data_IF_224326757289
#
_entry.id   IF_224326757289
#
_cell.length_a   1.000
_cell.length_b   1.000
_cell.length_c   1.000
_cell.angle_alpha   90.00
_cell.angle_beta   90.00
_cell.angle_gamma   90.00
#
_symmetry.space_group_name_H-M   'P 1'
#
loop_
_entity.id
_entity.type
_entity.pdbx_description
1 polymer ?
#
# COMPACT_ATOMS: atom_id res chain seq x y z
N UNK A 1 -2.80 1.02 -31.23
CA UNK A 1 -3.67 1.13 -30.59
C UNK A 1 -3.29 2.32 -30.60
N UNK A 2 -4.62 2.98 -31.14
CA UNK A 2 -4.94 4.87 -30.90
C UNK A 2 -5.76 5.28 -29.94
N UNK A 3 -6.24 4.49 -28.85
CA UNK A 3 -7.83 5.26 -28.35
C UNK A 3 -7.16 4.56 -26.61
N UNK A 4 -8.27 4.30 -26.03
CA UNK A 4 -8.66 3.59 -24.79
C UNK A 4 -7.03 2.70 -24.57
N UNK A 5 -6.80 2.10 -25.12
CA UNK A 5 -5.74 1.15 -25.31
C UNK A 5 -4.14 2.06 -24.54
N UNK A 6 -4.04 2.89 -25.13
CA UNK A 6 -2.75 4.12 -25.05
C UNK A 6 -3.16 4.13 -23.24
N UNK A 7 -4.24 4.87 -23.09
CA UNK A 7 -4.92 5.50 -21.46
C UNK A 7 -4.88 4.46 -20.09
N UNK A 8 -5.63 3.17 -20.88
CA UNK A 8 -5.79 2.13 -19.76
C UNK A 8 -4.13 1.14 -19.83
N UNK A 9 -3.50 1.35 -21.10
CA UNK A 9 -2.09 0.89 -20.79
C UNK A 9 -1.03 1.75 -19.66
N UNK A 10 -1.39 3.21 -19.71
CA UNK A 10 -0.64 4.28 -18.88
C UNK A 10 -0.99 3.57 -17.36
N UNK A 11 -2.19 3.31 -17.18
CA UNK A 11 -2.61 3.44 -15.88
C UNK A 11 -1.78 1.38 -15.38
N UNK A 12 -1.64 0.56 -16.35
CA UNK A 12 -0.94 -0.48 -16.30
C UNK A 12 -0.05 -0.47 -15.94
N UNK A 13 0.94 0.27 -16.42
CA UNK A 13 2.30 0.92 -16.71
C UNK A 13 2.58 1.56 -15.15
N UNK A 14 1.45 2.44 -14.96
CA UNK A 14 2.14 3.12 -13.57
C UNK A 14 1.24 2.09 -12.67
N UNK A 15 0.56 1.15 -12.74
CA UNK A 15 0.84 0.26 -11.14
C UNK A 15 2.06 -0.42 -11.06
N UNK A 16 2.42 -0.88 -12.45
CA UNK A 16 3.63 -1.99 -12.20
C UNK A 16 4.71 -1.18 -11.31
N UNK A 17 5.14 0.21 -11.64
CA UNK A 17 6.06 1.26 -11.20
C UNK A 17 5.69 1.17 -10.16
N UNK A 18 4.68 1.20 -9.49
CA UNK A 18 4.34 1.39 -8.45
C UNK A 18 4.66 0.17 -7.21
N UNK A 19 4.31 -0.87 -8.25
CA UNK A 19 4.50 -2.37 -7.00
C UNK A 19 6.09 -2.54 -7.04
N UNK A 20 6.64 -2.39 -8.52
CA UNK A 20 8.39 -2.58 -8.46
C UNK A 20 8.89 -1.81 -7.31
N UNK A 21 8.43 -0.22 -7.01
CA UNK A 21 8.81 0.73 -6.22
C UNK A 21 8.57 0.36 -4.67
N UNK A 22 7.39 -0.55 -4.85
CA UNK A 22 7.06 -0.77 -3.00
C UNK A 22 7.75 -2.11 -2.84
N UNK A 23 8.34 -3.20 -3.66
CA UNK A 23 8.98 -4.12 -3.70
C UNK A 23 10.18 -4.12 -3.04
N UNK A 24 10.79 -2.65 -3.41
CA UNK A 24 12.69 -2.54 -2.94
C UNK A 24 11.88 -1.64 -1.52
N UNK A 25 11.05 -1.28 -0.72
CA UNK A 25 10.72 -0.03 -0.44
C UNK A 25 10.82 -0.78 1.87
N UNK A 26 11.82 -0.37 2.29
CA UNK A 26 11.80 -0.06 3.51
C UNK A 26 12.30 0.95 4.20
N UNK A 27 11.63 0.79 5.96
CA UNK A 27 11.77 2.51 6.38
C UNK A 27 12.61 1.84 8.03
N UNK A 28 13.48 2.98 7.91
CA UNK A 28 14.18 2.84 9.89
C UNK A 28 14.01 3.78 10.15
N UNK A 29 12.45 3.67 11.53
CA UNK A 29 11.83 4.59 12.36
C UNK A 29 12.43 4.67 13.66
N UNK A 30 13.75 5.21 14.00
CA UNK A 30 13.96 4.92 15.42
C UNK A 30 14.90 3.48 16.03
N UNK A 31 15.50 3.43 14.98
CA UNK A 31 15.24 1.83 14.71
C UNK A 31 15.40 1.03 14.54
N UNK A 32 13.89 0.84 14.16
CA UNK A 32 12.73 -0.19 14.17
C UNK A 32 12.44 0.07 12.85
N UNK A 33 12.89 -1.51 12.37
CA UNK A 33 13.32 -1.73 10.57
C UNK A 33 11.48 -1.91 10.27
N UNK A 34 10.85 -1.31 9.29
CA UNK A 34 9.58 -1.48 8.64
C UNK A 34 9.95 -1.85 7.39
N UNK A 35 9.22 -3.24 7.06
CA UNK A 35 9.32 -3.45 5.79
C UNK A 35 7.59 -3.63 4.80
N UNK A 36 7.89 -3.28 3.62
CA UNK A 36 6.74 -3.13 2.89
C UNK A 36 6.36 -4.47 1.85
N UNK A 37 5.76 -4.96 2.22
CA UNK A 37 5.54 -6.26 1.21
C UNK A 37 3.72 -6.59 0.36
N UNK A 38 4.48 -6.02 -0.52
CA UNK A 38 3.17 -6.09 -2.17
C UNK A 38 2.82 -7.45 -2.17
N UNK A 39 1.60 -7.58 -2.09
CA UNK A 39 1.13 -8.72 -2.21
C UNK A 39 0.93 -9.87 -3.34
N UNK A 40 0.90 -9.28 -4.27
CA UNK A 40 1.35 -10.04 -5.44
C UNK A 40 1.38 -8.95 -6.88
N UNK A 41 2.30 -9.52 -8.00
CA UNK A 41 2.34 -8.53 -8.92
C UNK A 41 0.67 -8.31 -9.51
N UNK A 42 0.67 -7.09 -10.10
CA UNK A 42 -0.80 -6.90 -10.31
C UNK A 42 -1.19 -6.96 -11.92
N UNK A 43 -2.46 -7.84 -11.39
CA UNK A 43 -3.07 -8.92 -13.14
C UNK A 43 -3.52 -7.29 -13.92
N UNK A 44 -3.60 -6.06 -13.53
CA UNK A 44 -4.13 -5.24 -13.85
C UNK A 44 -3.46 -3.44 -13.16
N UNK A 45 -4.54 -2.87 -12.92
CA UNK A 45 -3.94 -1.51 -12.56
C UNK A 45 -4.11 -1.43 -10.34
N UNK A 46 -4.57 -2.36 -10.01
CA UNK A 46 -4.58 -2.19 -8.53
C UNK A 46 -3.30 -2.81 -8.38
N UNK A 47 -2.79 -2.36 -6.80
CA UNK A 47 -1.76 -2.16 -6.11
C UNK A 47 -2.08 -2.83 -5.10
N UNK A 48 -1.82 -3.35 -3.84
CA UNK A 48 -2.12 -3.59 -2.68
C UNK A 48 -1.11 -4.33 -2.02
N UNK A 49 0.01 -4.03 -0.71
CA UNK A 49 0.54 -4.15 -0.04
C UNK A 49 -0.02 -3.75 1.73
N UNK A 50 1.07 -4.67 2.72
CA UNK A 50 1.15 -4.10 3.95
C UNK A 50 1.96 -3.93 4.44
N UNK A 51 2.28 -3.12 5.39
CA UNK A 51 3.46 -2.86 6.24
C UNK A 51 3.72 -3.82 7.73
N UNK A 52 4.47 -4.48 7.99
CA UNK A 52 5.19 -5.23 8.55
C UNK A 52 6.54 -4.72 9.44
N UNK A 53 6.29 -4.92 10.88
CA UNK A 53 7.85 -4.48 11.75
C UNK A 53 8.52 -6.19 11.16
N UNK A 54 9.90 -5.50 11.17
CA UNK A 54 10.66 -6.65 10.73
C UNK A 54 11.26 -7.46 11.88
N UNK A 55 10.62 -9.00 11.74
CA UNK A 55 10.44 -9.89 12.56
C UNK A 55 9.41 -9.88 13.44
N UNK A 56 8.76 -9.39 13.59
CA UNK A 56 7.08 -9.72 14.13
C UNK A 56 6.49 -10.66 13.07
N UNK A 57 5.58 -11.25 13.98
CA UNK A 57 5.13 -12.84 14.04
C UNK A 57 3.27 -12.49 14.04
N UNK A 58 3.30 -11.48 15.14
CA UNK A 58 1.89 -11.13 14.90
C UNK A 58 1.07 -10.42 14.29
N UNK A 59 -0.19 -11.16 13.38
CA UNK A 59 -0.79 -10.29 12.79
C UNK A 59 -2.07 -9.62 13.04
N UNK A 60 -2.35 -9.58 14.41
CA UNK A 60 -3.18 -8.59 15.11
C UNK A 60 -2.34 -6.78 14.79
N UNK A 61 -1.09 -7.49 15.77
CA UNK A 61 -0.27 -6.14 15.49
C UNK A 61 0.08 -5.18 14.58
N UNK A 62 0.17 -6.32 13.28
CA UNK A 62 0.37 -6.32 11.88
C UNK A 62 -0.83 -4.85 10.96
N UNK A 63 -2.14 -5.67 11.27
CA UNK A 63 -3.29 -5.13 11.32
C UNK A 63 -3.77 -3.79 11.47
N UNK A 64 -3.48 -3.49 13.12
CA UNK A 64 -3.35 -2.32 13.71
C UNK A 64 -2.27 -1.42 13.25
N UNK A 65 -1.18 -1.90 12.58
CA UNK A 65 -0.13 -1.17 12.12
C UNK A 65 -0.63 -0.48 10.60
N UNK A 66 -1.48 -1.11 10.03
CA UNK A 66 -1.87 -0.45 8.75
C UNK A 66 -3.30 0.32 8.67
N UNK A 67 -3.84 -0.11 9.53
CA UNK A 67 -4.85 0.44 10.04
C UNK A 67 -4.92 2.05 10.55
N UNK A 68 -3.71 1.96 11.05
CA UNK A 68 -3.35 2.93 11.94
C UNK A 68 -2.50 4.05 10.77
N UNK A 69 -1.73 3.38 9.93
CA UNK A 69 -1.15 3.95 9.06
C UNK A 69 -1.91 4.77 7.92
N UNK A 70 -3.41 3.80 7.58
CA UNK A 70 -4.66 4.56 6.52
C UNK A 70 -5.27 5.47 6.94
N UNK A 71 -5.33 5.32 8.57
CA UNK A 71 -5.54 6.75 9.24
C UNK A 71 -5.45 8.05 9.07
N UNK A 72 -4.21 7.99 9.28
CA UNK A 72 -2.90 9.43 8.70
C UNK A 72 -3.41 9.59 7.37
N UNK A 73 -3.03 8.44 6.51
CA UNK A 73 -2.67 8.43 5.10
C UNK A 73 -4.35 8.64 4.54
N UNK A 74 -5.42 8.86 5.08
CA UNK A 74 -6.80 9.26 4.47
C UNK A 74 -7.23 10.42 4.92
N UNK A 75 -8.96 10.90 4.34
CA UNK A 75 -9.06 12.44 4.74
C UNK A 75 -9.77 11.73 5.42
N UNK A 76 -9.97 10.90 6.62
CA UNK A 76 -11.02 10.21 7.99
C UNK A 76 -10.05 10.97 9.32
N UNK A 77 -8.87 11.28 9.44
CA UNK A 77 -8.37 11.85 10.37
C UNK A 77 -7.20 12.78 10.02
N UNK A 78 -6.48 13.15 8.94
CA UNK A 78 -5.35 13.97 8.75
C UNK A 78 -5.87 15.20 7.88
N UNK A 79 -4.75 16.15 8.26
CA UNK A 79 -5.29 17.55 7.89
C UNK A 79 -5.06 17.33 6.17
N UNK A 80 -6.67 17.32 5.53
CA UNK A 80 -6.65 17.44 4.54
C UNK A 80 -5.72 17.73 3.59
N UNK A 81 -4.80 19.06 3.70
CA UNK A 81 -4.52 20.09 2.94
C UNK A 81 -3.25 19.42 3.06
N UNK A 82 -2.71 19.05 3.91
CA UNK A 82 -0.96 18.69 3.98
C UNK A 82 -0.64 17.31 4.29
N UNK A 83 -1.39 16.40 3.35
CA UNK A 83 -1.40 14.45 3.05
C UNK A 83 -0.71 14.82 1.50
N UNK A 84 0.71 14.39 1.65
CA UNK A 84 1.32 14.22 0.39
C UNK A 84 0.96 12.76 -0.13
N UNK A 85 0.24 11.86 0.72
CA UNK A 85 -0.03 10.47 0.19
C UNK A 85 -1.21 10.05 0.74
N UNK A 86 -2.18 9.77 -0.10
CA UNK A 86 -3.28 9.09 0.49
C UNK A 86 -3.81 7.98 -0.22
N UNK A 87 -4.24 7.09 0.56
CA UNK A 87 -4.24 5.91 0.50
C UNK A 87 -5.42 5.10 0.78
N UNK A 88 -5.97 3.67 0.75
CA UNK A 88 -7.49 2.73 0.85
C UNK A 88 -6.75 2.08 1.69
N UNK A 89 -7.94 1.33 2.21
CA UNK A 89 -7.78 -0.11 3.02
C UNK A 89 -8.56 -0.90 3.22
N UNK A 90 -8.61 -2.25 2.90
CA UNK A 90 -10.42 -3.03 3.07
C UNK A 90 -9.13 -4.78 3.93
N UNK A 91 -10.27 -5.34 4.33
CA UNK A 91 -10.02 -6.64 5.31
C UNK A 91 -10.22 -7.80 4.43
N UNK A 92 -9.38 -8.89 4.46
CA UNK A 92 -9.12 -9.88 3.71
C UNK A 92 -10.09 -10.79 5.04
N UNK A 93 -11.02 -10.89 5.46
CA UNK A 93 -11.51 -11.39 6.78
C UNK A 93 -12.03 -13.43 5.84
N UNK A 94 -12.25 -14.02 6.46
CA UNK A 94 -13.00 -15.66 6.45
C UNK A 94 -14.55 -15.09 6.82
N UNK A 95 -14.76 -15.28 5.73
CA UNK A 95 -16.68 -15.44 5.79
C UNK A 95 -17.15 -15.71 7.02
N UNK A 96 -18.10 -15.49 7.66
CA UNK A 96 -19.10 -15.54 9.09
C UNK A 96 -19.77 -16.78 8.67
#
# INVERSE_FOLDING_TARGET
VAGYGKLIGRSIEAANRFYDFLNNLSFNINGQEIEVNPLTKPDFNMVDWTFNIKGNKDFAKMNDLNLAFYQEASFVKGPIYNNDFITSHTDFAIPD
#
